data_IF_568673173515
#
_entry.id   IF_568673173515
#
_cell.length_a   1.000
_cell.length_b   1.000
_cell.length_c   1.000
_cell.angle_alpha   90.00
_cell.angle_beta   90.00
_cell.angle_gamma   90.00
#
_symmetry.space_group_name_H-M   'P 1'
#
loop_
_entity.id
_entity.type
_entity.pdbx_description
1 polymer ?
#
# COMPACT_ATOMS: atom_id res chain seq x y z
N UNK A 1 -0.41 14.38 -8.89
CA UNK A 1 -0.03 13.62 -10.28
C UNK A 1 -0.74 13.75 -11.51
N UNK A 2 -0.50 14.51 -12.30
CA UNK A 2 -1.56 14.81 -13.68
C UNK A 2 -1.67 13.13 -14.12
N UNK A 3 -2.64 12.87 -14.15
CA UNK A 3 -3.29 11.21 -15.43
C UNK A 3 -2.71 11.44 -16.20
N UNK A 4 -1.71 11.15 -17.17
CA UNK A 4 -0.85 11.26 -18.29
C UNK A 4 -1.86 10.81 -19.52
N UNK A 5 -2.51 9.64 -18.72
CA UNK A 5 -3.82 8.60 -19.99
C UNK A 5 -5.10 8.43 -19.40
N UNK A 6 -5.63 9.39 -19.49
CA UNK A 6 -7.16 9.10 -19.16
C UNK A 6 -8.07 7.99 -19.73
N UNK A 7 -8.43 6.61 -19.00
CA UNK A 7 -9.07 5.73 -19.14
C UNK A 7 -10.35 6.42 -19.88
N UNK A 8 -11.30 5.47 -20.73
CA UNK A 8 -12.33 5.83 -21.26
C UNK A 8 -13.12 4.88 -20.00
N UNK A 9 -14.57 5.80 -19.49
CA UNK A 9 -15.81 5.06 -18.46
C UNK A 9 -14.87 5.84 -17.32
N UNK A 10 -14.15 6.24 -17.30
CA UNK A 10 -13.43 7.12 -15.69
C UNK A 10 -13.43 8.23 -15.81
N UNK A 11 -14.38 8.85 -14.43
CA UNK A 11 -14.19 10.01 -14.23
C UNK A 11 -13.07 10.47 -13.09
N UNK A 12 -12.40 11.45 -13.02
CA UNK A 12 -11.32 11.61 -12.95
C UNK A 12 -11.43 13.34 -11.80
N UNK A 13 -11.75 13.01 -10.72
CA UNK A 13 -11.96 14.31 -10.13
C UNK A 13 -10.12 14.86 -8.74
N UNK A 14 -10.32 15.71 -9.02
CA UNK A 14 -8.99 15.95 -8.48
C UNK A 14 -9.53 16.86 -6.72
N UNK A 15 -9.35 15.96 -6.06
CA UNK A 15 -9.98 16.28 -4.58
C UNK A 15 -8.86 15.37 -3.94
N UNK A 16 -8.85 16.02 -2.45
CA UNK A 16 -7.97 15.08 -1.41
C UNK A 16 -9.32 14.43 -0.05
N UNK A 17 -9.34 13.51 -0.08
CA UNK A 17 -10.19 12.17 0.90
C UNK A 17 -10.27 13.14 2.00
N UNK A 18 -8.93 13.87 2.69
CA UNK A 18 -9.80 15.04 3.84
C UNK A 18 -10.19 16.02 3.55
N UNK A 19 -10.70 16.29 2.25
CA UNK A 19 -11.79 17.31 2.23
C UNK A 19 -13.46 17.42 2.40
N UNK A 20 -13.84 18.11 3.36
CA UNK A 20 -15.02 17.56 3.57
C UNK A 20 -16.22 17.76 2.71
N UNK A 21 -15.60 19.16 1.91
CA UNK A 21 -16.54 20.27 1.43
C UNK A 21 -16.82 18.69 -0.17
N UNK A 22 -15.88 18.11 -0.72
CA UNK A 22 -15.79 17.25 -1.47
C UNK A 22 -16.82 15.65 -1.66
N UNK A 23 -16.99 15.21 -0.19
CA UNK A 23 -17.72 14.65 0.18
C UNK A 23 -19.09 14.86 0.69
N UNK A 24 -19.55 16.13 1.10
CA UNK A 24 -20.89 16.15 1.16
C UNK A 24 -21.17 17.02 0.31
N UNK A 25 -21.04 17.86 -0.17
CA UNK A 25 -21.27 18.01 -1.49
C UNK A 25 -20.88 17.93 -3.50
N UNK A 26 -19.95 18.06 -3.56
CA UNK A 26 -19.09 17.41 -5.12
C UNK A 26 -19.46 16.11 -5.34
N UNK A 27 -19.38 15.07 -4.73
CA UNK A 27 -19.78 13.88 -5.00
C UNK A 27 -21.10 13.29 -4.74
N UNK A 28 -21.68 13.96 -4.21
CA UNK A 28 -23.17 14.28 -3.85
C UNK A 28 -23.61 14.87 -5.74
N UNK A 29 -23.55 15.62 -6.01
CA UNK A 29 -23.45 16.42 -7.00
C UNK A 29 -23.43 15.45 -8.67
N UNK A 30 -22.39 14.44 -8.31
CA UNK A 30 -21.89 13.72 -9.32
C UNK A 30 -23.21 12.52 -9.58
N UNK A 31 -24.00 12.58 -8.59
CA UNK A 31 -25.40 11.01 -8.54
C UNK A 31 -24.80 9.83 -9.03
N UNK A 32 -23.91 9.88 -8.12
CA UNK A 32 -22.60 8.40 -8.41
C UNK A 32 -23.19 7.64 -7.15
N UNK A 33 -23.43 6.02 -7.28
CA UNK A 33 -23.41 5.41 -5.99
C UNK A 33 -22.38 4.12 -6.05
N UNK A 34 -21.25 4.19 -5.65
CA UNK A 34 -20.44 3.60 -5.50
C UNK A 34 -20.68 1.90 -5.09
N UNK A 35 -20.94 0.65 -5.66
CA UNK A 35 -20.79 -0.47 -4.83
C UNK A 35 -19.85 -0.66 -4.05
N UNK A 36 -18.28 -0.15 -4.34
CA UNK A 36 -17.35 -0.43 -3.31
C UNK A 36 -16.75 1.15 -3.60
N UNK A 37 -15.93 1.11 -2.26
CA UNK A 37 -14.56 2.37 -2.16
C UNK A 37 -13.32 1.69 -2.07
N UNK A 38 -12.38 1.42 -2.94
CA UNK A 38 -10.62 1.11 -2.85
C UNK A 38 -9.90 2.11 -2.45
N UNK A 39 -9.98 2.36 -0.89
CA UNK A 39 -9.63 2.92 -0.28
C UNK A 39 -7.80 2.85 0.10
N UNK A 40 -6.96 3.39 -0.97
CA UNK A 40 -5.45 3.25 -1.30
C UNK A 40 -4.77 4.70 -1.50
N UNK A 41 -5.59 5.43 -1.06
CA UNK A 41 -4.79 7.09 -1.08
C UNK A 41 -4.82 7.67 -0.38
N UNK A 42 -3.39 7.27 0.88
CA UNK A 42 -3.65 7.75 1.39
C UNK A 42 -1.53 8.04 1.64
N UNK A 43 -1.14 8.78 2.75
CA UNK A 43 0.38 9.16 2.58
C UNK A 43 1.03 7.62 3.22
N UNK A 44 2.19 7.22 2.44
CA UNK A 44 2.45 5.95 2.50
C UNK A 44 3.78 5.67 2.74
N UNK A 45 4.76 6.60 2.96
CA UNK A 45 6.07 6.85 3.32
C UNK A 45 6.86 6.26 5.06
N UNK A 46 7.42 5.73 4.82
CA UNK A 46 8.00 6.05 6.73
C UNK A 46 8.76 7.30 7.21
N UNK A 47 9.94 7.16 6.53
CA UNK A 47 10.93 8.47 6.92
C UNK A 47 10.42 9.27 6.33
N UNK A 48 10.03 10.38 5.46
CA UNK A 48 9.25 10.92 5.23
C UNK A 48 8.73 11.45 6.44
N UNK A 49 7.92 10.67 7.07
CA UNK A 49 6.86 10.64 8.14
C UNK A 49 6.96 11.76 9.33
N UNK A 50 7.86 11.28 9.38
CA UNK A 50 8.81 12.08 10.35
C UNK A 50 8.99 13.70 10.47
N UNK A 51 8.67 13.97 9.72
CA UNK A 51 8.50 15.50 8.74
C UNK A 51 7.25 16.06 8.53
N UNK A 52 6.74 15.21 7.74
CA UNK A 52 5.43 15.65 7.11
C UNK A 52 4.13 15.23 8.46
N UNK A 53 4.51 15.50 9.70
CA UNK A 53 2.96 15.09 10.52
C UNK A 53 1.66 15.16 10.13
N UNK A 54 1.48 16.62 9.66
CA UNK A 54 0.47 16.95 9.73
C UNK A 54 -0.24 16.76 8.04
N UNK A 55 0.42 16.33 7.14
CA UNK A 55 -0.06 15.61 6.10
C UNK A 55 -0.25 14.34 6.35
N UNK A 56 -0.07 13.72 7.13
CA UNK A 56 -0.09 12.34 7.40
C UNK A 56 -1.33 12.47 7.84
N UNK A 57 -1.68 13.20 9.43
CA UNK A 57 -3.06 13.66 9.79
C UNK A 57 -3.95 13.83 9.24
N UNK A 58 -4.05 14.60 8.12
CA UNK A 58 -5.03 15.00 6.78
C UNK A 58 -5.23 13.96 5.82
N UNK A 59 -4.12 13.23 5.28
CA UNK A 59 -4.60 12.43 4.67
C UNK A 59 -5.09 11.42 5.05
N UNK A 60 -4.41 10.52 5.90
CA UNK A 60 -4.77 9.10 6.47
C UNK A 60 -5.89 9.33 7.56
N UNK A 61 -5.65 10.23 8.80
CA UNK A 61 -6.62 10.32 9.29
C UNK A 61 -7.92 11.23 9.45
N UNK A 62 -7.82 11.96 8.78
CA UNK A 62 -9.17 12.65 8.66
C UNK A 62 -9.53 12.06 7.25
N UNK A 63 -9.19 11.73 6.42
CA UNK A 63 -9.60 11.01 4.82
C UNK A 63 -9.87 9.77 4.98
N UNK A 64 -9.17 8.84 5.96
CA UNK A 64 -9.55 7.74 6.02
C UNK A 64 -11.50 7.60 7.21
N UNK A 65 -11.46 8.83 8.00
CA UNK A 65 -12.53 9.16 8.69
C UNK A 65 -13.58 9.29 7.73
N UNK A 66 -13.85 10.12 6.88
CA UNK A 66 -14.35 11.00 5.83
C UNK A 66 -14.95 9.75 4.99
N UNK A 67 -13.68 8.78 4.19
CA UNK A 67 -14.05 7.52 3.69
C UNK A 67 -14.75 6.53 4.48
N UNK A 68 -14.95 6.25 5.91
CA UNK A 68 -15.80 5.62 6.46
C UNK A 68 -17.15 5.82 7.01
N UNK A 69 -16.54 7.04 7.15
CA UNK A 69 -18.29 7.84 7.45
C UNK A 69 -19.19 8.05 6.02
N UNK A 70 -18.49 8.57 5.12
CA UNK A 70 -19.58 8.56 3.57
C UNK A 70 -20.11 6.60 3.13
N UNK A 71 -19.00 5.47 3.30
CA UNK A 71 -19.00 4.17 3.38
C UNK A 71 -20.16 3.68 4.18
N UNK A 72 -20.05 4.15 5.59
CA UNK A 72 -21.16 3.60 6.58
C UNK A 72 -22.36 4.19 6.32
N UNK A 73 -22.98 5.56 5.40
CA UNK A 73 -24.44 6.36 5.39
C UNK A 73 -24.47 5.71 4.26
N UNK A 74 -23.63 5.07 3.28
CA UNK A 74 -24.79 4.48 2.26
C UNK A 74 -24.44 3.03 1.84
N UNK A 75 -24.20 2.52 3.27
CA UNK A 75 -24.14 0.91 2.95
C UNK A 75 -23.12 0.67 1.99
N UNK A 76 -21.84 1.16 1.88
CA UNK A 76 -20.66 0.39 0.91
C UNK A 76 -19.60 -0.09 1.36
N UNK A 77 -19.69 -1.12 0.84
CA UNK A 77 -18.54 -2.06 1.45
C UNK A 77 -16.90 -0.58 0.99
N UNK A 78 -15.95 -1.04 1.86
CA UNK A 78 -14.71 -0.27 1.80
C UNK A 78 -13.80 -1.55 1.75
N UNK A 79 -12.83 -1.49 1.08
CA UNK A 79 -11.47 -2.47 0.24
C UNK A 79 -9.94 -1.13 0.92
N UNK A 80 -10.10 -1.92 2.27
CA UNK A 80 -8.89 -0.89 2.48
C UNK A 80 -7.25 -1.35 2.69
N UNK A 81 -6.23 -0.25 2.06
CA UNK A 81 -4.90 -0.38 2.09
C UNK A 81 -4.14 -0.19 3.24
N UNK A 82 -4.60 -1.31 4.09
CA UNK A 82 -3.00 -0.90 5.23
C UNK A 82 -1.88 -1.40 4.79
N UNK A 83 -0.88 -1.48 5.97
CA UNK A 83 0.28 -1.57 5.56
C UNK A 83 1.10 -2.88 6.66
N UNK A 84 2.56 -3.73 5.90
CA UNK A 84 2.67 -4.91 6.42
C UNK A 84 3.37 -4.23 7.69
N UNK A 85 3.62 -2.83 8.42
CA UNK A 85 3.74 -2.06 9.35
C UNK A 85 3.29 -2.62 10.69
N UNK A 86 2.27 -3.13 10.99
CA UNK A 86 1.10 -3.83 11.45
C UNK A 86 1.62 -4.99 12.37
N UNK A 87 2.12 -5.51 11.40
CA UNK A 87 3.12 -6.64 11.45
C UNK A 87 4.62 -6.57 12.19
N UNK A 88 5.06 -5.32 12.66
CA UNK A 88 6.41 -5.25 12.82
C UNK A 88 6.53 -5.54 14.33
N UNK A 89 7.71 -5.84 15.10
CA UNK A 89 7.93 -5.81 15.95
C UNK A 89 7.45 -5.30 17.23
N UNK A 90 7.68 -3.75 16.71
CA UNK A 90 7.12 -2.21 17.41
C UNK A 90 5.41 -2.65 17.21
N UNK A 91 4.91 -3.53 16.71
CA UNK A 91 3.22 -3.46 16.58
C UNK A 91 2.52 -2.02 16.16
N UNK A 92 3.66 -1.82 15.07
CA UNK A 92 3.36 -0.69 14.02
C UNK A 92 3.42 0.99 14.44
N UNK A 93 4.37 0.91 15.77
CA UNK A 93 4.32 2.62 16.24
C UNK A 93 5.18 2.51 15.96
N UNK A 94 6.29 2.28 15.29
CA UNK A 94 8.10 2.80 14.95
C UNK A 94 7.97 3.98 13.97
N UNK A 95 6.83 4.60 13.10
CA UNK A 95 6.73 5.73 12.54
C UNK A 95 5.50 6.55 12.92
N UNK A 96 5.30 7.68 12.29
CA UNK A 96 3.29 8.56 12.65
C UNK A 96 2.89 7.52 11.13
N UNK A 97 3.78 7.57 10.10
CA UNK A 97 3.13 6.47 8.90
C UNK A 97 2.59 5.44 9.70
N UNK A 98 2.89 4.21 10.04
CA UNK A 98 2.84 2.90 10.82
C UNK A 98 1.46 3.33 12.26
N UNK A 99 1.83 4.07 12.59
CA UNK A 99 0.99 4.61 13.54
C UNK A 99 -0.42 4.89 12.99
N UNK A 100 -0.61 5.91 12.06
CA UNK A 100 -1.82 6.12 11.33
C UNK A 100 -2.64 5.20 10.28
N UNK A 101 -1.60 4.81 10.24
CA UNK A 101 -2.13 2.78 9.49
C UNK A 101 -2.73 1.76 10.50
N UNK A 102 -2.18 1.77 11.48
CA UNK A 102 -2.53 0.84 12.87
C UNK A 102 -4.30 1.38 13.03
N UNK A 103 -3.91 2.40 13.70
CA UNK A 103 -5.24 2.99 13.82
C UNK A 103 -6.43 3.20 13.12
N UNK A 104 -6.15 3.61 11.38
CA UNK A 104 -7.05 2.88 11.14
C UNK A 104 -7.63 1.65 10.51
N UNK A 105 -7.08 0.68 11.03
CA UNK A 105 -7.75 -0.58 11.42
C UNK A 105 -8.32 -0.78 11.86
N UNK A 106 -8.07 -0.06 13.40
CA UNK A 106 -9.34 -0.25 14.45
C UNK A 106 -10.21 0.97 14.27
N UNK A 107 -10.05 1.67 13.56
CA UNK A 107 -11.47 2.59 13.05
C UNK A 107 -12.45 1.63 12.36
N UNK A 108 -12.18 1.46 11.55
CA UNK A 108 -12.78 0.52 10.18
C UNK A 108 -13.18 -0.56 11.13
N UNK A 109 -12.83 -1.49 12.05
CA UNK A 109 -13.19 -2.61 12.66
C UNK A 109 -13.98 -2.23 13.73
N UNK A 110 -14.39 -0.58 14.29
CA UNK A 110 -15.27 -0.74 15.42
C UNK A 110 -16.60 0.18 14.73
N UNK A 111 -16.21 0.48 13.30
CA UNK A 111 -17.22 0.91 12.92
C UNK A 111 -18.06 0.07 11.88
N UNK A 112 -17.17 -1.10 11.75
CA UNK A 112 -18.19 -2.62 12.03
C UNK A 112 -19.08 -2.61 12.85
N UNK A 113 -18.25 -2.85 13.89
CA UNK A 113 -19.00 -2.89 15.49
C UNK A 113 -20.12 -2.21 15.61
N UNK A 114 -19.88 -0.65 15.89
CA UNK A 114 -20.56 0.30 16.08
C UNK A 114 -22.12 0.03 14.89
N UNK A 115 -21.32 0.36 13.77
CA UNK A 115 -22.82 0.55 13.13
C UNK A 115 -22.15 -0.07 11.40
N UNK A 116 -22.04 -1.24 11.52
CA UNK A 116 -22.27 -2.60 10.48
C UNK A 116 -21.47 -2.04 9.42
N UNK A 117 -20.47 -1.19 9.59
CA UNK A 117 -19.55 -0.90 8.30
C UNK A 117 -19.06 -2.46 7.34
N UNK A 118 -19.37 -2.71 6.20
CA UNK A 118 -18.80 -3.58 5.55
C UNK A 118 -17.31 -3.40 5.38
N UNK A 119 -16.49 -4.22 5.65
CA UNK A 119 -14.68 -3.94 5.07
C UNK A 119 -13.88 -5.54 4.70
N UNK A 120 -13.30 -4.87 3.86
CA UNK A 120 -11.71 -6.23 3.69
C UNK A 120 -10.67 -5.16 3.89
N UNK A 121 -10.01 -5.37 4.68
CA UNK A 121 -8.62 -4.89 5.18
C UNK A 121 -7.60 -5.86 4.33
N UNK A 122 -6.79 -4.83 3.71
CA UNK A 122 -5.35 -6.12 2.58
C UNK A 122 -4.21 -5.67 3.09
N UNK A 123 -3.56 -6.27 3.89
CA UNK A 123 -2.20 -6.15 4.03
C UNK A 123 -1.53 -5.91 2.53
N UNK A 124 -0.15 -4.95 1.95
CA UNK A 124 0.72 -5.15 0.71
C UNK A 124 1.88 -4.92 1.54
N UNK A 125 2.39 -5.59 0.80
CA UNK A 125 4.23 -6.04 0.72
C UNK A 125 4.85 -5.81 -0.70
N UNK A 126 5.74 -4.35 -0.28
CA UNK A 126 6.47 -3.84 -1.08
C UNK A 126 6.14 -4.11 -2.72
N UNK A 127 5.48 -3.85 -3.02
CA UNK A 127 4.87 -3.48 -4.55
C UNK A 127 5.68 -3.04 -5.56
N UNK A 128 5.96 -3.66 -6.67
CA UNK A 128 6.89 -3.71 -7.84
C UNK A 128 5.73 -3.67 -8.86
N UNK A 129 6.30 -3.17 -10.23
CA UNK A 129 5.63 -3.48 -11.27
C UNK A 129 5.49 -2.02 -12.08
N UNK A 130 4.53 -2.20 -13.49
CA UNK A 130 4.60 -0.89 -13.94
C UNK A 130 3.75 -0.14 -13.16
N UNK A 131 4.15 1.96 -13.60
CA UNK A 131 3.77 2.38 -13.28
C UNK A 131 3.99 2.59 -12.22
N UNK A 132 4.97 1.83 -11.59
CA UNK A 132 5.47 2.55 -10.03
C UNK A 132 6.46 3.85 -9.93
N UNK A 133 6.19 4.79 -9.28
CA UNK A 133 6.77 5.76 -8.78
C UNK A 133 8.15 6.05 -9.23
N UNK A 134 9.10 6.57 -10.17
CA UNK A 134 9.77 6.95 -10.37
C UNK A 134 10.08 8.69 -10.47
N UNK A 135 9.66 9.23 -9.80
CA UNK A 135 9.97 10.39 -9.19
C UNK A 135 10.80 10.81 -8.41
N UNK A 136 12.06 11.89 -8.15
CA UNK A 136 13.04 11.89 -7.11
C UNK A 136 12.67 12.92 -6.09
N UNK A 137 11.56 12.52 -5.63
CA UNK A 137 10.78 12.83 -4.58
C UNK A 137 10.85 12.07 -2.79
N UNK A 138 11.77 11.30 -3.23
CA UNK A 138 11.69 10.27 -1.89
C UNK A 138 10.52 9.33 -1.93
N UNK A 139 9.50 8.99 -2.94
CA UNK A 139 8.66 8.40 -2.57
C UNK A 139 8.73 7.15 -3.56
N UNK A 140 10.00 6.60 -3.84
CA UNK A 140 9.90 5.34 -4.67
C UNK A 140 10.28 4.13 -3.87
N UNK A 141 10.05 3.48 -4.37
CA UNK A 141 10.57 1.49 -3.95
C UNK A 141 11.32 1.23 -4.03
N UNK A 142 12.39 0.56 -3.50
CA UNK A 142 13.48 -0.32 -3.69
C UNK A 142 13.58 -0.75 -4.81
N UNK A 143 12.89 -0.94 -5.18
CA UNK A 143 12.47 -1.64 -7.03
C UNK A 143 12.80 -0.92 -8.01
N UNK A 144 12.06 0.62 -7.93
CA UNK A 144 12.15 1.57 -8.81
C UNK A 144 13.50 2.42 -8.74
N UNK A 145 13.82 3.00 -7.24
CA UNK A 145 15.28 3.37 -6.89
C UNK A 145 16.21 2.50 -8.20
N UNK A 146 16.54 1.07 -7.62
CA UNK A 146 17.27 0.66 -8.40
C UNK A 146 17.08 0.71 -9.91
N UNK A 147 16.12 0.02 -10.57
CA UNK A 147 15.63 0.17 -11.84
C UNK A 147 15.94 1.59 -12.72
N UNK A 148 15.94 2.98 -11.92
CA UNK A 148 16.32 4.13 -12.19
C UNK A 148 17.72 4.19 -12.64
N UNK A 149 18.65 3.67 -11.02
CA UNK A 149 20.24 3.67 -11.06
C UNK A 149 20.69 2.96 -11.95
N UNK A 150 19.87 1.91 -12.51
CA UNK A 150 20.68 1.03 -13.53
C UNK A 150 20.58 2.16 -14.68
N UNK A 151 19.15 2.61 -15.04
CA UNK A 151 19.36 2.73 -15.99
C UNK A 151 19.95 4.39 -16.40
N UNK A 152 20.38 5.01 -15.23
CA UNK A 152 21.08 5.91 -15.55
C UNK A 152 22.75 5.36 -15.59
N UNK A 153 23.33 4.13 -15.02
CA UNK A 153 24.65 3.46 -15.32
C UNK A 153 25.27 4.11 -13.56
N UNK A 154 24.35 4.31 -13.19
CA UNK A 154 24.98 4.34 -11.64
C UNK A 154 24.79 3.59 -10.59
N UNK A 155 25.88 3.22 -9.44
CA UNK A 155 26.01 1.81 -8.79
C UNK A 155 24.43 2.13 -7.67
N UNK A 156 24.16 0.66 -7.31
CA UNK A 156 22.38 0.65 -6.52
C UNK A 156 23.00 0.82 -4.76
N UNK A 157 22.30 1.80 -4.62
CA UNK A 157 22.54 2.52 -3.45
C UNK A 157 21.57 1.87 -2.31
N UNK A 158 22.44 1.00 -1.35
CA UNK A 158 21.58 -0.24 -0.23
C UNK A 158 22.12 0.56 0.89
N UNK A 159 20.81 0.95 1.29
CA UNK A 159 20.63 1.08 3.24
C UNK A 159 21.39 -0.18 4.10
N UNK A 160 22.57 0.26 4.95
CA UNK A 160 23.09 -0.56 5.55
C UNK A 160 22.52 -1.80 6.31
N UNK A 161 22.68 -3.12 6.89
CA UNK A 161 23.72 -3.42 6.39
C UNK A 161 23.05 -4.29 4.86
N UNK A 162 21.77 -4.09 4.45
CA UNK A 162 21.41 -4.97 3.19
C UNK A 162 20.99 -5.89 3.33
N UNK A 163 21.46 -6.65 4.34
CA UNK A 163 20.78 -8.29 4.71
C UNK A 163 19.25 -8.57 5.51
N UNK A 164 18.40 -7.29 5.57
CA UNK A 164 17.21 -7.33 5.79
C UNK A 164 16.23 -7.77 4.34
N UNK A 165 15.33 -8.31 4.99
CA UNK A 165 14.71 -9.29 4.16
C UNK A 165 13.35 -8.53 4.16
N UNK A 166 13.06 -8.63 2.22
CA UNK A 166 11.51 -8.42 2.00
C UNK A 166 11.34 -8.96 1.25
N UNK A 167 10.19 -8.87 1.48
CA UNK A 167 8.75 -10.26 0.00
C UNK A 167 8.51 -8.95 -0.48
N UNK A 168 8.40 -9.33 -2.05
CA UNK A 168 8.10 -8.37 -3.17
C UNK A 168 6.53 -9.27 -3.89
N UNK A 169 5.47 -7.83 -4.32
CA UNK A 169 4.65 -8.55 -4.98
C UNK A 169 4.19 -7.73 -5.66
N UNK A 170 3.75 -8.31 -6.94
CA UNK A 170 3.50 -7.47 -7.92
C UNK A 170 2.18 -6.97 -8.13
N UNK A 171 2.59 -5.65 -8.92
CA UNK A 171 1.04 -4.82 -8.91
C UNK A 171 -0.82 -5.65 -9.38
N UNK A 172 -0.15 -6.29 -10.30
CA UNK A 172 -1.35 -7.00 -10.82
C UNK A 172 -1.98 -8.34 -9.53
N UNK A 173 -1.01 -8.83 -9.39
CA UNK A 173 -1.05 -9.91 -8.22
C UNK A 173 -1.91 -8.86 -6.84
N UNK A 174 -1.42 -8.06 -6.80
CA UNK A 174 -1.89 -7.36 -5.42
C UNK A 174 -3.55 -6.74 -5.87
N UNK A 175 -3.51 -5.91 -6.97
CA UNK A 175 -5.17 -5.84 -7.41
C UNK A 175 -5.73 -7.15 -7.58
N UNK A 176 -5.62 -8.21 -8.56
CA UNK A 176 -6.48 -9.44 -8.19
C UNK A 176 -7.01 -9.90 -6.61
N UNK A 177 -5.71 -9.71 -5.62
CA UNK A 177 -6.66 -9.68 -4.35
C UNK A 177 -7.23 -8.95 -3.95
N UNK A 178 -7.48 -7.60 -4.01
CA UNK A 178 -8.22 -6.91 -3.91
C UNK A 178 -9.46 -6.87 -4.22
N UNK A 179 -9.41 -7.07 -5.47
CA UNK A 179 -11.27 -7.36 -6.26
C UNK A 179 -11.40 -8.61 -5.31
N UNK A 180 -10.86 -9.91 -5.29
CA UNK A 180 -11.30 -10.88 -4.93
C UNK A 180 -11.37 -10.60 -3.38
N UNK A 181 -10.93 -9.95 -2.79
CA UNK A 181 -11.41 -9.55 -0.98
C UNK A 181 -12.35 -8.49 -0.93
N UNK A 182 -12.82 -7.80 -2.17
CA UNK A 182 -14.59 -7.12 -2.61
C UNK A 182 -15.52 -7.68 -3.18
N UNK A 183 -14.92 -8.99 -3.66
CA UNK A 183 -16.27 -10.10 -3.95
C UNK A 183 -16.80 -10.94 -2.48
N UNK A 184 -15.81 -11.01 -1.79
CA UNK A 184 -16.36 -11.59 -0.87
C UNK A 184 -17.37 -10.95 0.36
N UNK A 185 -18.20 -11.39 1.27
CA UNK A 185 -19.45 -10.71 1.80
C UNK A 185 -18.81 -10.58 3.22
N UNK A 186 -17.21 -11.92 3.69
CA UNK A 186 -17.40 -10.99 4.73
C UNK A 186 -16.66 -10.68 5.06
N UNK A 187 -16.67 -9.65 6.27
CA UNK A 187 -15.74 -8.36 6.85
C UNK A 187 -14.50 -9.24 7.45
N UNK A 188 -13.51 -8.83 7.13
CA UNK A 188 -12.09 -9.65 7.00
C UNK A 188 -10.96 -9.03 6.98
N UNK A 189 -9.91 -9.80 6.88
CA UNK A 189 -8.44 -9.36 6.72
C UNK A 189 -7.42 -9.79 5.94
N UNK A 190 -6.72 -9.47 5.15
CA UNK A 190 -6.11 -10.32 4.17
C UNK A 190 -4.52 -10.30 4.18
N UNK A 191 -3.64 -10.94 3.91
CA UNK A 191 -2.31 -10.40 3.76
C UNK A 191 -2.14 -10.86 2.11
N UNK A 192 -1.63 -9.74 0.99
CA UNK A 192 -1.02 -10.11 -0.22
C UNK A 192 0.15 -10.66 -0.16
N UNK A 193 0.40 -11.14 0.07
CA UNK A 193 1.70 -11.67 -0.06
C UNK A 193 2.47 -11.81 -1.13
N UNK A 194 3.29 -11.57 -1.87
CA UNK A 194 4.18 -12.84 -2.97
C UNK A 194 4.80 -13.66 -2.46
N UNK A 195 5.37 -14.42 -3.93
CA UNK A 195 6.05 -15.21 -3.06
C UNK A 195 7.53 -14.99 -3.53
N UNK A 196 8.30 -14.33 -3.68
CA UNK A 196 9.89 -14.18 -3.75
C UNK A 196 9.76 -12.61 -2.60
N UNK A 197 10.56 -13.93 -1.92
CA UNK A 197 11.54 -13.19 -1.06
C UNK A 197 12.95 -13.20 -0.74
N UNK A 198 13.51 -11.84 -0.65
CA UNK A 198 15.06 -11.70 -0.78
C UNK A 198 15.16 -10.76 0.30
N UNK A 199 16.67 -10.33 0.51
CA UNK A 199 17.50 -9.33 1.22
C UNK A 199 17.87 -8.26 0.06
N UNK A 200 18.13 -7.25 0.12
CA UNK A 200 18.01 -6.19 -0.47
C UNK A 200 20.05 -6.42 -1.21
N UNK A 201 20.71 -7.00 -0.67
CA UNK A 201 21.65 -7.44 -1.14
C UNK A 201 21.32 -8.68 -2.85
N UNK A 202 20.41 -9.25 -1.97
CA UNK A 202 20.45 -10.62 -3.08
C UNK A 202 19.10 -9.95 -4.62
N UNK A 203 18.31 -8.96 -3.83
CA UNK A 203 18.13 -7.73 -5.15
C UNK A 203 18.46 -6.92 -6.04
N UNK A 204 20.12 -6.62 -5.29
CA UNK A 204 20.82 -5.88 -6.27
C UNK A 204 21.95 -6.68 -6.89
N UNK A 205 22.01 -8.15 -6.40
CA UNK A 205 22.45 -9.27 -7.46
C UNK A 205 21.39 -9.33 -8.25
N UNK A 206 20.10 -9.56 -8.74
CA UNK A 206 19.48 -9.39 -9.84
C UNK A 206 19.34 -8.93 -10.52
N UNK A 207 19.90 -7.11 -10.49
CA UNK A 207 19.62 -6.45 -11.33
C UNK A 207 21.01 -6.24 -12.05
N UNK A 208 22.02 -7.03 -11.69
CA UNK A 208 23.21 -7.28 -12.12
C UNK A 208 23.99 -5.82 -12.49
N UNK A 209 24.53 -4.91 -10.78
CA UNK A 209 24.64 -3.83 -10.76
C UNK A 209 25.74 -3.66 -9.88
N UNK A 210 27.16 -3.16 -10.18
CA UNK A 210 28.06 -2.62 -9.01
C UNK A 210 26.66 -1.84 -7.56
N UNK A 211 27.19 -2.07 -6.63
CA UNK A 211 26.42 -1.17 -5.30
C UNK A 211 27.33 -0.57 -4.68
N UNK A 212 26.84 0.18 -3.63
CA UNK A 212 27.49 0.79 -2.50
C UNK A 212 26.42 0.87 -1.49
N UNK A 213 27.05 0.71 -0.38
CA UNK A 213 26.33 0.88 0.81
C UNK A 213 26.45 2.00 1.17
N UNK A 214 24.60 2.82 1.72
CA UNK A 214 24.60 4.12 2.63
C UNK A 214 23.89 3.61 3.88
N UNK A 215 24.17 4.88 4.63
CA UNK A 215 23.95 5.13 6.23
C UNK A 215 22.63 4.36 6.50
N UNK A 216 22.23 4.18 7.33
CA UNK A 216 20.87 3.77 8.45
C UNK A 216 19.99 4.95 7.85
N UNK A 217 18.47 4.19 7.98
CA UNK A 217 17.18 5.11 7.80
C UNK A 217 16.40 5.05 9.06
N UNK A 218 15.91 5.92 9.66
CA UNK A 218 15.07 6.08 10.32
C UNK A 218 14.02 5.21 10.15
N UNK A 219 12.94 4.44 11.29
CA UNK A 219 11.76 4.13 11.35
C UNK A 219 11.73 2.95 10.48
N UNK A 220 12.69 2.13 9.79
CA UNK A 220 13.02 1.10 9.70
C UNK A 220 12.91 -0.39 10.32
N UNK A 221 12.22 -1.01 10.45
CA UNK A 221 11.66 -2.29 11.28
C UNK A 221 11.64 -3.31 10.61
N UNK A 222 11.68 -4.42 11.34
CA UNK A 222 11.62 -5.75 10.58
C UNK A 222 10.26 -5.98 10.31
N UNK A 223 9.82 -6.59 9.03
CA UNK A 223 8.80 -7.14 8.72
C UNK A 223 8.41 -8.36 9.36
N UNK A 224 7.55 -8.53 9.82
CA UNK A 224 6.79 -10.23 10.32
C UNK A 224 5.89 -10.37 9.30
N UNK A 225 5.44 -11.40 8.55
CA UNK A 225 4.64 -12.07 8.08
C UNK A 225 3.81 -13.39 8.59
N UNK A 226 2.52 -13.06 9.09
CA UNK A 226 1.93 -14.12 9.84
C UNK A 226 1.38 -15.05 8.90
N UNK A 227 2.50 -16.34 8.83
CA UNK A 227 2.05 -17.48 7.66
C UNK A 227 0.65 -18.14 7.67
N UNK A 228 0.34 -17.89 9.42
CA UNK A 228 -1.24 -18.29 9.37
C UNK A 228 -2.65 -17.77 8.43
N UNK A 229 -2.14 -16.25 8.49
CA UNK A 229 -3.02 -15.12 7.99
C UNK A 229 -2.63 -15.48 6.62
N UNK A 230 -1.76 -15.41 5.76
CA UNK A 230 -0.69 -15.54 4.38
C UNK A 230 -1.92 -16.96 4.22
N UNK A 231 -1.26 -18.24 4.36
CA UNK A 231 -2.35 -19.41 4.15
C UNK A 231 -3.86 -19.42 4.25
N UNK A 232 -4.29 -18.75 5.31
CA UNK A 232 -5.85 -18.26 5.60
C UNK A 232 -6.24 -17.45 4.21
N UNK A 233 -5.53 -16.38 3.70
CA UNK A 233 -5.86 -15.18 2.97
C UNK A 233 -5.44 -16.29 0.88
N UNK A 234 -4.67 -17.29 0.74
CA UNK A 234 -4.62 -17.87 -0.04
C UNK A 234 -5.58 -19.12 0.04
N UNK A 235 -6.14 -19.67 0.79
CA UNK A 235 -7.58 -20.23 0.57
C UNK A 235 -8.79 -19.44 0.59
N UNK A 236 -9.43 -18.60 1.45
CA UNK A 236 -10.87 -18.07 1.34
C UNK A 236 -10.73 -17.34 -0.06
N UNK A 237 -9.56 -16.54 -0.78
CA UNK A 237 -9.23 -16.14 -1.72
C UNK A 237 -9.42 -16.78 -2.50
N UNK A 238 -9.59 -17.85 -2.69
CA UNK A 238 -8.39 -18.31 -3.75
C UNK A 238 -7.71 -17.82 -4.75
N UNK A 239 -6.73 -17.04 -4.11
CA UNK A 239 -5.22 -16.27 -4.38
C UNK A 239 -3.90 -16.69 -4.03
N UNK A 240 -3.46 -16.28 -5.29
CA UNK A 240 -2.18 -17.02 -5.15
C UNK A 240 -1.02 -16.14 -6.01
N UNK A 241 0.01 -15.56 -5.34
CA UNK A 241 1.18 -14.70 -6.43
C UNK A 241 1.48 -15.53 -7.61
N UNK A 242 1.35 -14.80 -8.58
CA UNK A 242 1.85 -15.52 -10.19
C UNK A 242 2.94 -14.98 -10.60
N UNK A 243 3.75 -13.31 -10.56
CA UNK A 243 4.66 -12.90 -11.13
C UNK A 243 5.29 -12.74 -10.16
N UNK A 244 6.85 -13.09 -11.40
CA UNK A 244 8.40 -13.28 -10.79
C UNK A 244 9.16 -12.15 -10.30
N UNK A 245 9.58 -11.56 -9.39
CA UNK A 245 10.33 -11.01 -9.40
C UNK A 245 11.25 -10.52 -10.13
N UNK A 246 12.67 -11.41 -10.13
CA UNK A 246 13.18 -11.60 -11.21
C UNK A 246 13.30 -11.68 -12.84
N UNK A 247 12.25 -12.90 -13.29
CA UNK A 247 11.29 -11.92 -14.26
C UNK A 247 11.12 -10.50 -14.80
N UNK A 248 10.56 -9.81 -13.65
CA UNK A 248 10.27 -8.48 -13.66
C UNK A 248 11.58 -7.61 -14.41
N UNK A 249 12.53 -8.01 -13.34
CA UNK A 249 13.95 -7.14 -13.48
C UNK A 249 14.58 -7.67 -14.81
N UNK A 250 14.40 -8.75 -15.20
CA UNK A 250 14.85 -8.80 -16.31
C UNK A 250 14.93 -8.51 -18.01
N UNK A 251 13.72 -7.84 -17.41
CA UNK A 251 13.07 -6.77 -18.71
C UNK A 251 13.00 -5.13 -18.74
N UNK A 252 13.55 -4.99 -17.60
CA UNK A 252 14.33 -3.91 -17.16
C UNK A 252 15.21 -3.44 -17.84
#
# INVERSE_FOLDING_TARGET
KKIKNKLQNVTYINSQTSDKHFWEEELVKLNFEPDVVFHLGEYSKITPSFVDTEDILNSNYIGTYNVVEYCKDKNIKIVYSASSTKHSEDSGNESPYAFSKKKNVELIKNYSKWFGLKYAITYFYNNYGPKQDTCNDGWETVVSIFEKQKKAGKPLTIVSPGTQKRTFTHVYDTVDGLIKAWERNENDEYQLVGNDECSILELAEMFDCEYKLVGERKGESKRIIEKKLVNYTKKVLNWNATHKLKKWIDRL
#
